data_IF_177524594968
#
_entry.id   IF_177524594968
#
_cell.length_a   1.000
_cell.length_b   1.000
_cell.length_c   1.000
_cell.angle_alpha   90.00
_cell.angle_beta   90.00
_cell.angle_gamma   90.00
#
_symmetry.space_group_name_H-M   'P 1'
#
loop_
_entity.id
_entity.type
_entity.pdbx_description
1 polymer ?
#
# COMPACT_ATOMS: atom_id res chain seq x y z
N UNK A 1 48.71 -43.25 38.78
CA UNK A 1 47.32 -43.09 39.89
C UNK A 1 46.35 -42.25 38.77
N UNK A 2 45.71 -43.32 38.13
CA UNK A 2 44.96 -42.55 37.02
C UNK A 2 43.11 -42.55 37.77
N UNK A 3 42.54 -41.65 37.13
CA UNK A 3 41.26 -41.24 36.49
C UNK A 3 40.44 -42.02 37.87
N UNK A 4 39.26 -40.90 38.05
CA UNK A 4 38.17 -41.30 38.64
C UNK A 4 37.12 -40.23 38.08
N UNK A 5 36.45 -40.54 36.84
CA UNK A 5 35.39 -39.90 36.28
C UNK A 5 34.30 -39.93 37.62
N UNK A 6 33.35 -39.14 37.34
CA UNK A 6 31.71 -39.50 37.19
C UNK A 6 31.45 -37.60 37.89
N UNK A 7 30.60 -37.32 36.69
CA UNK A 7 29.77 -36.02 36.67
C UNK A 7 28.35 -36.51 35.95
N UNK A 8 27.09 -36.62 36.89
CA UNK A 8 26.21 -36.94 36.59
C UNK A 8 25.24 -35.77 36.01
N UNK A 9 25.31 -35.46 34.68
CA UNK A 9 24.03 -34.36 34.71
C UNK A 9 23.13 -34.78 34.42
N UNK A 10 21.99 -34.82 35.44
CA UNK A 10 20.57 -34.79 35.21
C UNK A 10 19.61 -34.02 33.97
N UNK A 11 19.45 -34.11 33.45
CA UNK A 11 18.70 -33.75 32.40
C UNK A 11 17.06 -33.44 33.35
N UNK A 12 16.97 -31.87 33.30
CA UNK A 12 15.40 -31.48 33.51
C UNK A 12 14.78 -31.38 32.52
N UNK A 13 13.92 -32.01 32.10
CA UNK A 13 12.78 -32.38 31.27
C UNK A 13 11.22 -31.01 31.51
N UNK A 14 10.77 -30.12 30.84
CA UNK A 14 10.02 -28.97 30.85
C UNK A 14 8.64 -29.39 30.99
N UNK A 15 7.27 -29.06 31.75
CA UNK A 15 6.42 -29.89 31.80
C UNK A 15 5.78 -29.57 30.57
N UNK A 16 4.85 -30.47 30.19
CA UNK A 16 3.90 -30.60 29.28
C UNK A 16 2.94 -29.72 29.12
N UNK A 17 2.46 -28.78 27.93
CA UNK A 17 1.85 -27.71 28.12
C UNK A 17 0.64 -28.85 27.58
N UNK A 18 -1.28 -29.32 28.22
CA UNK A 18 -1.90 -29.50 28.23
C UNK A 18 -2.58 -28.84 26.93
N UNK A 19 -2.97 -29.14 25.87
CA UNK A 19 -3.82 -28.47 24.63
C UNK A 19 -5.22 -28.36 25.02
N UNK A 20 -5.69 -27.03 24.77
CA UNK A 20 -6.82 -26.43 24.56
C UNK A 20 -7.55 -26.85 23.48
N UNK A 21 -9.11 -27.66 23.94
CA UNK A 21 -9.86 -28.17 22.79
C UNK A 21 -10.77 -26.50 22.04
N UNK A 22 -10.57 -26.34 20.96
CA UNK A 22 -11.40 -25.53 19.95
C UNK A 22 -12.73 -25.37 20.53
N UNK A 23 -13.17 -23.92 20.50
CA UNK A 23 -15.05 -23.79 20.97
C UNK A 23 -15.44 -24.38 19.10
N UNK A 24 -16.66 -24.85 19.42
CA UNK A 24 -17.47 -25.16 18.25
C UNK A 24 -18.28 -23.74 18.09
N UNK A 25 -18.39 -23.89 16.70
CA UNK A 25 -19.86 -23.29 16.08
C UNK A 25 -19.77 -21.66 15.95
N UNK A 26 -19.71 -21.38 14.78
CA UNK A 26 -19.96 -20.41 14.22
C UNK A 26 -20.97 -20.75 13.10
N UNK A 27 -22.47 -20.33 13.02
CA UNK A 27 -23.31 -20.97 12.08
C UNK A 27 -23.08 -20.18 10.64
N UNK A 28 -23.16 -20.94 9.39
CA UNK A 28 -23.08 -20.30 8.21
C UNK A 28 -24.04 -18.76 8.11
N UNK A 29 -23.39 -18.03 7.63
CA UNK A 29 -24.18 -16.41 7.38
C UNK A 29 -24.63 -16.79 5.77
N UNK A 30 -25.83 -16.12 5.76
CA UNK A 30 -26.59 -16.00 4.49
C UNK A 30 -26.13 -15.45 3.13
N UNK A 31 -25.63 -16.35 2.08
CA UNK A 31 -25.41 -15.24 0.09
C UNK A 31 -26.32 -14.60 0.35
N UNK A 32 -25.93 -13.30 0.03
CA UNK A 32 -26.49 -12.06 -0.71
C UNK A 32 -26.97 -12.76 -1.83
N UNK A 33 -28.23 -12.73 -2.42
CA UNK A 33 -28.86 -12.56 -3.58
C UNK A 33 -28.89 -11.63 -4.47
N UNK A 34 -28.21 -12.25 -5.90
CA UNK A 34 -28.50 -11.88 -7.26
C UNK A 34 -29.16 -10.66 -7.42
N UNK A 35 -28.60 -9.86 -8.49
CA UNK A 35 -29.57 -8.21 -9.08
C UNK A 35 -30.51 -9.04 -9.62
N UNK A 36 -31.74 -7.51 -9.27
CA UNK A 36 -33.10 -7.93 -10.08
C UNK A 36 -32.72 -7.81 -11.73
N UNK A 37 -33.46 -8.40 -12.53
CA UNK A 37 -33.69 -7.99 -14.18
C UNK A 37 -34.89 -6.86 -13.73
N UNK A 38 -34.50 -6.41 -15.08
CA UNK A 38 -35.43 -4.86 -15.67
C UNK A 38 -36.28 -5.62 -15.90
N UNK A 39 -37.54 -5.32 -16.08
CA UNK A 39 -39.24 -5.45 -16.38
C UNK A 39 -39.72 -3.92 -16.70
N UNK A 40 -39.81 -4.00 -17.61
CA UNK A 40 -40.60 -2.92 -18.84
C UNK A 40 -42.18 -3.56 -18.41
N UNK A 41 -42.91 -2.52 -18.06
CA UNK A 41 -44.75 -2.30 -18.20
C UNK A 41 -44.79 -1.45 -18.56
N UNK A 42 -45.51 -1.30 -19.69
CA UNK A 42 -46.26 -0.57 -20.36
C UNK A 42 -47.57 -0.33 -19.88
N UNK A 43 -48.24 1.24 -20.30
CA UNK A 43 -49.38 1.88 -20.40
C UNK A 43 -50.86 1.56 -19.75
N UNK A 44 -51.35 2.42 -19.32
CA UNK A 44 -52.90 2.99 -19.36
C UNK A 44 -53.46 3.68 -19.54
N UNK A 45 -54.18 3.79 -20.26
CA UNK A 45 -55.10 4.92 -20.72
C UNK A 45 -56.62 5.43 -20.13
N UNK A 46 -56.92 6.47 -19.79
CA UNK A 46 -57.46 7.31 -19.01
C UNK A 46 -57.90 8.28 -19.39
N UNK A 47 -59.54 8.87 -20.22
CA UNK A 47 -59.71 10.39 -20.29
C UNK A 47 -61.05 10.34 -19.45
N UNK A 48 -61.24 11.77 -19.36
CA UNK A 48 -62.53 12.22 -18.82
C UNK A 48 -62.65 13.38 -17.78
N UNK A 49 -63.07 14.54 -17.73
CA UNK A 49 -64.63 15.19 -18.39
C UNK A 49 -64.20 16.72 -18.04
N UNK A 50 -64.54 17.95 -18.76
CA UNK A 50 -65.27 18.90 -18.53
C UNK A 50 -65.19 19.55 -16.77
N UNK A 51 -64.65 20.63 -17.10
CA UNK A 51 -64.86 22.11 -15.33
C UNK A 51 -64.54 23.45 -16.42
N UNK A 52 -65.93 23.93 -17.28
CA UNK A 52 -66.59 25.27 -17.59
C UNK A 52 -65.95 26.38 -16.55
N UNK A 53 -65.25 27.15 -16.05
CA UNK A 53 -66.02 28.41 -15.15
C UNK A 53 -64.98 29.95 -16.07
N UNK A 54 -65.59 30.53 -16.29
CA UNK A 54 -64.88 32.19 -16.49
C UNK A 54 -64.99 33.00 -15.30
N UNK A 55 -63.63 32.76 -14.66
CA UNK A 55 -63.67 34.10 -13.86
C UNK A 55 -62.68 34.93 -14.78
N UNK A 56 -63.65 36.57 -14.86
CA UNK A 56 -62.77 36.99 -14.86
C UNK A 56 -61.70 37.57 -14.19
N UNK A 57 -60.33 37.48 -14.26
CA UNK A 57 -59.44 38.15 -13.90
C UNK A 57 -58.94 39.49 -14.29
N UNK A 58 -58.90 40.36 -13.01
CA UNK A 58 -58.39 41.64 -13.49
C UNK A 58 -56.86 41.11 -14.33
N UNK A 59 -57.41 42.63 -14.97
CA UNK A 59 -56.04 43.17 -16.32
C UNK A 59 -55.15 44.27 -15.14
N UNK A 60 -54.63 43.64 -14.56
CA UNK A 60 -53.93 44.92 -14.19
C UNK A 60 -52.62 45.08 -16.08
N UNK A 61 -52.29 46.56 -15.53
CA UNK A 61 -51.66 47.07 -16.59
C UNK A 61 -50.51 46.65 -16.05
N UNK A 62 -49.52 46.15 -17.16
CA UNK A 62 -48.42 45.66 -16.62
C UNK A 62 -47.12 46.73 -17.11
N UNK A 63 -47.28 47.84 -16.77
CA UNK A 63 -46.83 49.14 -16.77
C UNK A 63 -44.61 48.64 -16.32
N UNK A 64 -44.21 48.00 -17.60
CA UNK A 64 -42.45 47.82 -17.85
C UNK A 64 -42.80 47.66 -18.79
N UNK A 65 -42.79 48.06 -20.53
CA UNK A 65 -41.98 47.98 -21.42
C UNK A 65 -40.55 47.68 -21.01
N UNK A 66 -39.86 46.79 -20.77
CA UNK A 66 -38.21 46.58 -19.99
C UNK A 66 -37.81 46.96 -21.95
N UNK A 67 -37.06 47.40 -21.94
CA UNK A 67 -36.56 47.82 -23.39
C UNK A 67 -35.84 46.66 -23.84
N UNK A 68 -36.44 46.12 -24.99
CA UNK A 68 -36.36 44.86 -25.79
C UNK A 68 -35.02 44.73 -26.00
N UNK A 69 -33.97 46.19 -26.09
CA UNK A 69 -31.99 45.79 -25.98
C UNK A 69 -31.90 44.49 -25.47
N UNK A 70 -31.15 43.85 -25.87
CA UNK A 70 -30.58 42.49 -24.87
C UNK A 70 -29.62 43.18 -24.83
N UNK A 71 -29.51 43.38 -23.00
CA UNK A 71 -28.88 43.53 -21.91
C UNK A 71 -27.18 42.54 -22.46
N UNK A 72 -26.34 43.32 -23.10
CA UNK A 72 -24.98 42.78 -23.35
C UNK A 72 -24.47 42.50 -22.05
N UNK A 73 -24.38 41.31 -21.83
CA UNK A 73 -23.44 41.38 -20.30
C UNK A 73 -22.26 41.88 -20.48
N UNK A 74 -21.96 43.03 -19.09
CA UNK A 74 -20.77 43.66 -18.79
C UNK A 74 -19.62 42.53 -19.11
N UNK A 75 -19.08 42.92 -20.28
CA UNK A 75 -17.90 42.01 -20.81
C UNK A 75 -16.55 41.74 -19.35
N UNK A 76 -17.06 40.55 -18.92
CA UNK A 76 -15.92 39.84 -18.30
C UNK A 76 -14.53 39.61 -18.86
N UNK A 77 -13.85 40.84 -18.87
CA UNK A 77 -12.71 40.50 -19.52
C UNK A 77 -12.01 38.89 -18.42
N UNK A 78 -12.24 37.86 -18.91
CA UNK A 78 -11.19 36.64 -18.15
C UNK A 78 -9.82 37.41 -18.72
N UNK A 79 -9.26 37.72 -17.81
CA UNK A 79 -6.90 37.80 -17.83
C UNK A 79 -7.22 36.19 -18.41
N UNK A 80 -6.30 35.86 -19.13
CA UNK A 80 -5.82 34.78 -19.32
C UNK A 80 -5.73 33.94 -18.07
N UNK A 81 -5.77 32.96 -17.44
CA UNK A 81 -5.55 32.28 -16.10
C UNK A 81 -3.80 31.85 -16.04
N UNK A 82 -3.00 32.49 -15.56
CA UNK A 82 -1.65 32.21 -15.35
C UNK A 82 -1.94 30.52 -15.60
N UNK A 83 -1.06 30.00 -16.31
CA UNK A 83 -0.70 28.29 -15.71
C UNK A 83 -0.57 28.14 -14.12
N UNK A 84 -0.73 27.20 -13.56
CA UNK A 84 -0.55 26.95 -12.15
C UNK A 84 1.16 26.37 -12.46
N UNK A 85 1.76 26.99 -11.42
CA UNK A 85 2.61 26.40 -11.01
C UNK A 85 2.85 24.93 -11.32
N UNK A 86 4.25 24.65 -11.47
CA UNK A 86 4.40 23.02 -11.38
C UNK A 86 4.43 22.37 -10.25
N UNK A 87 3.60 20.97 -9.83
CA UNK A 87 3.50 20.69 -8.78
C UNK A 87 4.90 20.43 -8.06
N UNK A 88 4.80 20.47 -6.65
CA UNK A 88 5.91 19.87 -5.83
C UNK A 88 5.09 19.20 -4.50
N UNK A 89 6.19 18.43 -4.20
CA UNK A 89 5.98 17.62 -3.19
C UNK A 89 5.65 18.10 -1.81
N UNK A 90 6.48 19.53 -1.31
CA UNK A 90 6.69 20.91 -0.50
C UNK A 90 6.76 21.65 -0.11
N UNK A 91 6.20 22.76 0.23
CA UNK A 91 6.60 23.99 0.43
C UNK A 91 6.64 24.38 1.85
N UNK A 92 7.59 26.00 1.46
CA UNK A 92 7.64 26.11 2.63
C UNK A 92 6.68 27.85 2.75
N UNK A 93 6.38 28.06 3.69
CA UNK A 93 4.94 28.96 3.86
C UNK A 93 5.96 30.29 3.47
N UNK A 94 6.91 30.58 3.17
CA UNK A 94 7.63 31.54 2.11
C UNK A 94 7.63 31.55 1.02
N UNK A 95 6.96 30.09 0.08
CA UNK A 95 7.66 29.93 -1.31
C UNK A 95 5.91 30.36 -2.08
N UNK A 96 5.50 31.44 -1.62
CA UNK A 96 3.97 32.23 -2.14
C UNK A 96 3.21 31.22 -3.12
N UNK A 97 3.01 31.60 -4.32
CA UNK A 97 1.50 30.23 -4.25
C UNK A 97 2.20 29.14 -5.04
N UNK A 98 2.16 28.10 -4.70
CA UNK A 98 2.89 27.05 -5.46
C UNK A 98 1.26 25.98 -5.50
N UNK A 99 1.62 24.62 -6.07
CA UNK A 99 0.68 23.87 -6.60
C UNK A 99 1.88 22.22 -5.95
N UNK A 100 0.75 21.87 -4.80
CA UNK A 100 1.41 20.78 -3.85
C UNK A 100 0.83 19.26 -4.34
N UNK A 101 1.55 18.51 -4.32
CA UNK A 101 1.09 17.27 -5.17
C UNK A 101 0.61 16.46 -3.93
N UNK A 102 -0.75 15.85 -4.19
CA UNK A 102 -1.39 15.09 -3.50
C UNK A 102 -0.37 13.37 -2.99
N UNK A 103 -0.53 13.62 -1.89
CA UNK A 103 0.14 12.42 -0.86
C UNK A 103 -0.43 11.17 -1.69
N UNK A 104 0.70 9.79 -1.59
CA UNK A 104 -0.33 8.95 -2.12
C UNK A 104 -0.67 8.52 -0.80
N UNK A 105 -1.45 7.77 -0.87
CA UNK A 105 -1.93 6.35 0.35
C UNK A 105 -1.19 5.88 0.95
N UNK A 106 -1.19 5.19 1.95
CA UNK A 106 -0.66 3.72 2.46
C UNK A 106 -0.79 2.73 1.74
N UNK A 107 -1.76 2.08 1.30
CA UNK A 107 -2.33 1.54 0.42
C UNK A 107 -1.66 0.73 -0.64
N UNK A 108 -1.29 1.71 -1.56
CA UNK A 108 -0.22 1.40 -3.00
C UNK A 108 1.18 1.22 -2.27
N UNK A 109 1.71 1.49 -1.08
CA UNK A 109 2.82 1.10 -0.28
C UNK A 109 2.93 -0.51 0.15
N UNK A 110 1.36 -0.45 0.50
CA UNK A 110 1.33 -2.24 0.71
C UNK A 110 0.87 -3.19 -0.31
N UNK A 111 0.44 -2.87 -1.23
CA UNK A 111 -0.07 -3.37 -2.51
C UNK A 111 1.62 -3.97 -3.31
N UNK A 112 2.41 -3.13 -3.17
CA UNK A 112 3.87 -3.06 -3.27
C UNK A 112 4.77 -4.20 -2.69
N UNK A 113 4.38 -4.43 -1.24
CA UNK A 113 5.08 -5.08 -0.51
C UNK A 113 4.22 -6.64 -1.23
N UNK A 114 3.07 -6.75 -0.89
CA UNK A 114 2.48 -8.12 -1.51
C UNK A 114 2.58 -8.22 -2.49
N UNK A 115 2.97 -7.56 -4.05
CA UNK A 115 3.50 -7.89 -5.09
C UNK A 115 5.07 -8.36 -5.40
N UNK A 116 5.61 -7.89 -4.29
CA UNK A 116 7.32 -8.01 -4.13
C UNK A 116 6.98 -9.67 -4.30
N UNK A 117 6.24 -10.14 -2.79
CA UNK A 117 6.76 -11.38 -2.57
C UNK A 117 5.78 -12.46 -3.41
N UNK A 118 4.93 -12.40 -4.22
CA UNK A 118 3.99 -12.75 -5.18
C UNK A 118 5.05 -12.67 -6.06
N UNK A 119 5.97 -11.61 -6.18
CA UNK A 119 6.76 -12.37 -7.49
C UNK A 119 7.71 -12.76 -7.42
N UNK A 120 8.94 -12.66 -5.92
CA UNK A 120 9.75 -13.64 -5.44
C UNK A 120 9.32 -15.14 -5.27
N UNK A 121 7.84 -15.52 -5.07
CA UNK A 121 7.41 -16.73 -4.72
C UNK A 121 7.23 -17.62 -6.50
N UNK A 122 6.64 -16.26 -7.26
CA UNK A 122 6.76 -17.01 -8.86
C UNK A 122 8.16 -16.90 -9.49
N UNK A 123 9.90 -16.57 -8.42
CA UNK A 123 10.64 -16.12 -8.96
C UNK A 123 10.91 -15.33 -10.53
N UNK A 124 10.07 -14.71 -10.27
CA UNK A 124 9.65 -14.08 -11.72
C UNK A 124 10.84 -12.88 -11.62
N UNK A 125 12.01 -12.79 -12.23
CA UNK A 125 12.89 -11.34 -12.22
C UNK A 125 12.87 -10.55 -12.57
N UNK A 126 12.02 -10.61 -13.89
CA UNK A 126 12.13 -9.51 -14.89
C UNK A 126 10.84 -8.36 -14.09
N UNK A 127 9.56 -9.14 -13.69
CA UNK A 127 8.34 -8.35 -12.90
C UNK A 127 9.00 -8.26 -11.90
N UNK A 128 10.33 -8.42 -10.75
CA UNK A 128 10.74 -7.71 -9.71
C UNK A 128 11.18 -6.77 -9.90
N UNK A 129 12.31 -7.17 -11.12
CA UNK A 129 12.74 -5.67 -11.77
C UNK A 129 12.02 -4.25 -12.04
N UNK A 130 10.80 -4.61 -12.05
CA UNK A 130 9.79 -3.41 -12.28
C UNK A 130 9.39 -2.87 -11.06
N UNK A 131 9.38 -3.42 -10.06
CA UNK A 131 9.13 -3.26 -8.53
C UNK A 131 10.28 -2.41 -8.00
N UNK A 132 11.27 -2.31 -8.59
CA UNK A 132 12.04 -1.85 -7.66
C UNK A 132 12.64 -0.38 -8.32
N UNK A 133 13.51 0.49 -8.01
CA UNK A 133 13.89 1.78 -9.01
C UNK A 133 15.61 1.09 -9.84
N UNK A 134 16.16 1.82 -10.72
CA UNK A 134 16.95 1.33 -11.36
C UNK A 134 18.27 1.15 -10.68
N UNK A 135 18.13 2.13 -9.16
CA UNK A 135 19.33 2.55 -8.35
C UNK A 135 19.16 1.16 -6.84
N UNK A 136 18.31 0.51 -7.08
CA UNK A 136 17.54 -0.50 -6.24
C UNK A 136 19.12 -0.94 -5.50
N UNK A 137 19.00 -1.23 -3.91
CA UNK A 137 19.98 -1.49 -3.34
C UNK A 137 19.42 -2.58 -2.18
N UNK A 138 20.36 -3.72 -2.23
CA UNK A 138 19.76 -4.82 -0.77
C UNK A 138 21.05 -4.36 -0.03
N UNK A 139 20.66 -4.32 1.28
CA UNK A 139 21.58 -4.40 2.40
C UNK A 139 21.56 -5.36 3.14
N UNK A 140 22.65 -5.82 3.44
CA UNK A 140 23.13 -7.15 4.56
C UNK A 140 23.79 -6.89 5.48
N UNK A 141 22.91 -6.66 7.12
CA UNK A 141 23.29 -6.89 8.46
C UNK A 141 24.73 -7.92 8.81
N UNK A 142 24.55 -8.99 8.33
CA UNK A 142 25.46 -9.95 8.56
C UNK A 142 27.24 -10.25 7.58
N UNK A 143 27.11 -9.29 6.50
CA UNK A 143 28.62 -9.32 6.05
C UNK A 143 29.23 -8.09 7.03
N UNK A 144 30.27 -8.37 7.66
CA UNK A 144 30.62 -7.22 8.50
C UNK A 144 32.23 -6.79 7.54
N UNK A 145 31.85 -6.49 6.43
CA UNK A 145 32.83 -5.84 5.07
C UNK A 145 32.51 -4.66 4.98
N UNK A 146 33.45 -3.68 4.93
CA UNK A 146 32.91 -2.25 3.78
C UNK A 146 32.82 -2.49 2.49
N UNK A 147 32.09 -3.15 2.09
CA UNK A 147 31.55 -3.59 0.52
C UNK A 147 30.51 -2.37 0.27
N UNK A 148 30.17 -2.02 -0.78
CA UNK A 148 29.14 -1.09 -1.24
C UNK A 148 28.15 -2.48 -1.22
N UNK A 149 27.17 -2.03 -1.26
CA UNK A 149 25.62 -3.03 -1.34
C UNK A 149 25.24 -2.94 -2.44
N UNK A 150 25.23 -4.30 -2.88
CA UNK A 150 24.75 -4.62 -4.29
C UNK A 150 23.52 -4.32 -4.88
N UNK A 151 23.24 -4.08 -5.99
CA UNK A 151 21.97 -4.04 -6.80
C UNK A 151 20.98 -5.06 -6.14
N UNK A 152 19.59 -4.63 -5.44
CA UNK A 152 18.64 -5.54 -5.30
C UNK A 152 18.64 -6.44 -7.04
N UNK A 153 18.09 -5.94 -7.76
CA UNK A 153 17.78 -7.00 -8.86
C UNK A 153 19.11 -8.40 -8.89
N UNK A 154 19.84 -7.60 -9.26
CA UNK A 154 20.99 -8.98 -9.10
C UNK A 154 21.02 -9.55 -8.28
N UNK A 155 21.08 -9.17 -6.72
CA UNK A 155 20.85 -10.18 -5.27
C UNK A 155 20.09 -11.05 -5.54
N UNK A 156 18.91 -10.45 -5.93
CA UNK A 156 17.31 -11.51 -6.32
C UNK A 156 17.50 -12.71 -7.30
N UNK A 157 18.36 -12.36 -8.14
CA UNK A 157 18.61 -13.45 -9.62
C UNK A 157 19.54 -13.88 -8.95
N UNK A 158 20.30 -13.95 -7.73
CA UNK A 158 21.65 -14.67 -7.29
C UNK A 158 20.64 -15.62 -6.39
N UNK A 159 19.66 -15.31 -6.06
CA UNK A 159 19.27 -16.27 -4.72
C UNK A 159 18.10 -17.04 -5.51
N UNK A 160 17.50 -16.81 -6.48
CA UNK A 160 16.26 -18.12 -7.29
C UNK A 160 17.70 -18.65 -8.27
N UNK A 161 18.44 -18.65 -8.50
CA UNK A 161 19.73 -19.59 -9.00
C UNK A 161 20.29 -20.81 -7.92
N UNK A 162 19.80 -20.46 -6.45
CA UNK A 162 20.50 -21.18 -5.20
C UNK A 162 19.22 -21.69 -4.52
N UNK A 163 18.22 -20.96 -4.27
CA UNK A 163 16.75 -21.22 -3.58
C UNK A 163 15.69 -21.79 -4.18
N UNK A 164 14.72 -22.57 -3.90
CA UNK A 164 13.13 -22.71 -4.32
C UNK A 164 12.36 -22.20 -3.54
N UNK A 165 12.16 -20.81 -3.85
CA UNK A 165 10.92 -20.12 -3.21
C UNK A 165 9.46 -20.29 -3.26
N UNK A 166 9.34 -21.26 -4.72
CA UNK A 166 8.33 -21.91 -4.93
C UNK A 166 7.98 -22.91 -4.06
N UNK A 167 8.94 -23.08 -2.97
CA UNK A 167 7.94 -23.95 -1.50
C UNK A 167 7.12 -23.18 -0.85
N UNK A 168 7.33 -21.77 -0.84
CA UNK A 168 6.58 -20.75 -0.22
C UNK A 168 5.33 -20.94 -0.52
N UNK A 169 4.81 -21.13 -1.77
CA UNK A 169 3.91 -20.84 -2.51
C UNK A 169 2.70 -21.94 -1.22
N UNK A 170 1.62 -20.89 -0.77
CA UNK A 170 0.84 -21.34 -0.17
C UNK A 170 0.59 -20.87 1.39
N UNK A 171 1.91 -20.73 1.80
CA UNK A 171 2.42 -20.66 3.08
C UNK A 171 2.27 -19.48 3.63
N UNK A 172 1.64 -18.78 4.52
CA UNK A 172 1.79 -17.16 5.30
C UNK A 172 2.94 -16.88 5.11
N UNK A 173 3.27 -16.18 4.57
CA UNK A 173 4.99 -15.54 4.64
C UNK A 173 5.06 -14.06 5.46
N UNK A 174 4.19 -13.26 5.58
CA UNK A 174 3.84 -12.32 6.52
C UNK A 174 2.18 -11.89 6.95
N UNK A 175 1.89 -11.42 8.12
CA UNK A 175 0.29 -10.92 8.28
C UNK A 175 0.15 -9.40 8.17
N UNK A 176 -0.59 -9.17 7.47
CA UNK A 176 -0.74 -7.37 7.20
C UNK A 176 -0.81 -6.61 8.75
N UNK A 177 -1.36 -7.57 9.55
CA UNK A 177 -1.79 -6.88 10.77
C UNK A 177 -0.10 -6.52 12.08
N UNK A 178 0.62 -7.06 11.49
CA UNK A 178 1.77 -7.44 11.85
C UNK A 178 3.19 -6.05 11.31
N UNK A 179 2.77 -5.87 9.96
CA UNK A 179 3.82 -4.77 9.64
C UNK A 179 3.52 -3.64 10.20
N UNK A 180 4.95 -3.35 10.51
CA UNK A 180 5.46 -1.74 10.80
C UNK A 180 5.45 -1.07 10.23
N UNK A 181 4.63 0.38 9.58
CA UNK A 181 4.76 1.45 9.04
C UNK A 181 5.60 2.26 9.30
N UNK A 182 6.36 3.39 8.77
CA UNK A 182 7.26 4.37 8.70
C UNK A 182 7.29 6.04 8.04
N UNK A 183 6.79 6.43 8.09
CA UNK A 183 6.56 7.54 7.07
C UNK A 183 7.96 8.35 7.47
N UNK A 184 8.39 8.97 6.87
CA UNK A 184 10.11 10.05 6.68
C UNK A 184 9.56 11.10 8.23
N UNK A 185 8.49 11.82 8.47
CA UNK A 185 7.88 12.63 9.56
C UNK A 185 7.92 11.85 11.00
N UNK A 186 7.47 10.26 10.46
CA UNK A 186 7.49 9.93 11.64
C UNK A 186 8.44 9.03 12.70
N UNK A 187 9.47 9.01 11.67
CA UNK A 187 10.49 8.08 12.08
C UNK A 187 11.66 9.11 13.10
N UNK A 188 11.04 9.94 13.27
CA UNK A 188 11.81 11.25 14.42
C UNK A 188 11.42 10.21 15.87
N UNK A 189 10.06 9.37 15.99
CA UNK A 189 9.51 9.27 16.71
C UNK A 189 9.67 8.05 17.59
N UNK A 190 9.79 7.07 16.74
CA UNK A 190 9.98 5.67 16.98
C UNK A 190 11.45 4.97 17.10
N UNK A 191 11.19 3.89 18.20
CA UNK A 191 12.84 2.95 18.31
C UNK A 191 13.19 2.95 16.80
N UNK A 192 14.31 3.45 16.95
CA UNK A 192 14.64 3.66 15.15
C UNK A 192 16.03 1.69 15.11
N UNK A 193 15.17 0.94 13.88
CA UNK A 193 15.89 -0.08 13.46
C UNK A 193 17.16 0.13 13.45
N UNK A 194 18.80 -0.58 13.43
CA UNK A 194 19.75 0.49 13.48
C UNK A 194 20.35 0.53 11.86
N UNK A 195 19.00 0.18 11.33
CA UNK A 195 19.29 0.58 9.82
C UNK A 195 18.56 1.35 9.48
N UNK A 196 17.97 1.97 9.36
CA UNK A 196 16.91 3.02 9.50
C UNK A 196 17.89 4.06 9.55
N UNK A 197 18.49 4.64 8.99
CA UNK A 197 18.67 6.20 9.23
C UNK A 197 17.74 7.23 8.31
N UNK A 198 17.69 8.03 9.43
CA UNK A 198 16.43 9.28 8.85
C UNK A 198 16.86 10.00 8.04
N UNK A 199 18.25 10.52 8.01
CA UNK A 199 19.02 11.33 7.09
C UNK A 199 18.95 10.81 5.62
N UNK A 200 18.76 9.75 5.08
CA UNK A 200 18.90 9.10 4.05
C UNK A 200 17.20 9.43 3.30
N UNK A 201 16.35 9.22 4.28
CA UNK A 201 15.11 9.37 3.80
C UNK A 201 14.52 10.68 3.42
N UNK A 202 13.56 10.74 2.08
CA UNK A 202 13.07 11.42 1.61
C UNK A 202 11.60 12.02 2.26
N UNK A 203 11.13 13.29 2.62
CA UNK A 203 9.71 13.28 3.04
C UNK A 203 8.40 12.14 2.48
N UNK A 204 8.81 12.19 1.22
CA UNK A 204 7.89 10.98 0.70
C UNK A 204 7.97 9.69 1.01
N UNK A 205 9.21 9.18 1.34
CA UNK A 205 9.65 7.78 1.19
C UNK A 205 8.79 7.24 2.28
N UNK A 206 8.60 5.83 2.20
CA UNK A 206 7.77 5.19 3.15
C UNK A 206 8.54 3.86 3.50
N UNK A 207 9.18 3.69 4.58
CA UNK A 207 9.52 2.01 5.21
C UNK A 207 8.58 1.82 6.19
N UNK A 208 8.52 0.16 5.47
CA UNK A 208 8.42 -0.40 5.64
C UNK A 208 8.63 -1.92 6.34
N UNK A 209 8.41 -2.49 7.55
CA UNK A 209 8.81 -3.46 8.31
C UNK A 209 7.97 -4.51 8.09
N UNK A 210 8.45 -5.89 7.35
CA UNK A 210 7.78 -6.75 7.73
C UNK A 210 8.24 -8.17 8.23
N UNK A 211 7.80 -8.33 9.29
CA UNK A 211 8.04 -9.34 10.04
C UNK A 211 7.55 -10.92 9.22
N UNK A 212 8.66 -11.70 8.85
CA UNK A 212 8.27 -13.12 8.09
C UNK A 212 8.14 -14.50 9.09
N UNK A 213 6.88 -14.78 8.81
CA UNK A 213 6.27 -16.15 9.72
C UNK A 213 7.60 -17.45 9.58
N UNK A 214 7.07 -17.57 8.15
CA UNK A 214 7.93 -18.50 7.25
C UNK A 214 9.04 -18.25 6.66
N UNK A 215 10.02 -18.07 7.75
CA UNK A 215 11.47 -18.05 6.90
C UNK A 215 12.13 -18.88 6.48
N UNK A 216 12.07 -20.35 6.63
CA UNK A 216 12.55 -22.15 6.18
C UNK A 216 11.17 -22.85 6.28
N UNK A 217 11.81 -23.87 5.40
CA UNK A 217 10.60 -24.96 4.87
C UNK A 217 11.40 -25.94 4.95
N UNK A 218 11.01 -26.67 5.85
CA UNK A 218 11.80 -27.93 6.36
C UNK A 218 13.70 -27.71 6.54
N UNK A 219 14.50 -28.01 6.26
CA UNK A 219 15.63 -27.99 6.24
C UNK A 219 16.28 -26.61 5.58
N UNK A 220 15.61 -25.85 4.63
CA UNK A 220 16.20 -24.84 3.82
C UNK A 220 15.46 -23.51 4.28
N UNK A 221 16.28 -22.52 4.94
CA UNK A 221 16.22 -21.34 5.29
C UNK A 221 16.20 -20.28 3.30
N UNK A 222 15.20 -20.15 3.24
CA UNK A 222 14.12 -18.73 2.27
C UNK A 222 14.32 -17.93 2.62
N UNK A 223 14.24 -17.38 3.61
CA UNK A 223 14.29 -15.55 4.04
C UNK A 223 14.53 -15.53 5.03
N UNK A 224 15.53 -14.65 5.79
CA UNK A 224 15.43 -13.83 7.14
C UNK A 224 14.29 -13.64 7.77
N UNK A 225 14.61 -13.54 9.42
CA UNK A 225 13.40 -13.50 10.23
C UNK A 225 12.74 -11.85 9.72
N UNK A 226 13.04 -11.33 9.00
CA UNK A 226 12.37 -9.46 8.83
C UNK A 226 12.73 -9.49 7.31
N UNK A 227 12.39 -8.69 6.75
CA UNK A 227 12.51 -8.04 5.42
C UNK A 227 12.15 -6.56 5.77
N UNK A 228 12.80 -5.19 5.53
CA UNK A 228 12.64 -4.10 5.74
C UNK A 228 13.07 -3.07 4.39
N UNK A 229 11.85 -2.55 3.99
CA UNK A 229 11.83 -2.30 2.67
C UNK A 229 11.29 -0.57 2.65
N UNK A 230 12.56 0.10 1.90
CA UNK A 230 11.90 1.31 1.38
C UNK A 230 11.81 1.75 0.31
N UNK A 231 10.32 2.65 0.07
CA UNK A 231 10.03 2.86 -0.77
C UNK A 231 9.47 4.42 -1.36
N UNK A 232 10.01 4.32 -2.39
CA UNK A 232 10.13 6.21 -2.72
C UNK A 232 9.21 6.61 -3.74
N UNK A 233 8.13 7.03 -3.96
CA UNK A 233 7.42 7.87 -5.09
C UNK A 233 8.05 7.70 -6.21
N UNK A 234 7.78 7.43 -7.23
CA UNK A 234 7.39 7.12 -9.05
C UNK A 234 6.62 7.22 -9.47
N UNK A 235 6.42 8.72 -9.95
CA UNK A 235 5.35 8.81 -10.76
C UNK A 235 3.71 8.73 -9.87
N UNK A 236 3.16 8.21 -10.07
CA UNK A 236 1.46 7.55 -9.06
C UNK A 236 1.76 6.16 -8.69
N UNK A 237 2.99 5.74 -8.48
CA UNK A 237 3.21 4.65 -7.94
C UNK A 237 4.16 4.55 -6.60
N UNK A 238 4.58 3.51 -5.79
CA UNK A 238 5.82 3.27 -4.96
C UNK A 238 6.53 2.21 -5.75
N UNK A 239 8.08 2.35 -5.72
CA UNK A 239 9.18 1.56 -6.39
C UNK A 239 9.94 1.50 -4.63
N UNK A 240 10.75 0.23 -4.99
CA UNK A 240 11.36 -0.20 -3.81
C UNK A 240 12.72 0.09 -4.32
N UNK A 241 13.64 0.95 -3.44
CA UNK A 241 15.04 1.74 -3.86
C UNK A 241 16.27 1.29 -2.47
N UNK A 242 15.18 0.37 -1.65
CA UNK A 242 16.42 -0.50 -0.44
C UNK A 242 15.54 -1.62 0.18
N UNK A 243 16.40 -2.48 0.18
CA UNK A 243 15.71 -3.51 1.00
C UNK A 243 16.79 -3.95 1.97
N UNK A 244 16.45 -4.09 3.07
CA UNK A 244 17.27 -4.75 4.18
C UNK A 244 16.81 -6.50 4.24
N UNK A 245 17.70 -7.59 4.76
CA UNK A 245 17.41 -8.72 5.30
C UNK A 245 18.32 -9.23 5.84
N UNK A 246 17.85 -9.74 7.15
CA UNK A 246 18.85 -10.19 7.40
C UNK A 246 19.00 -11.89 7.58
N UNK A 247 19.44 -12.25 5.98
CA UNK A 247 19.97 -13.29 5.41
C UNK A 247 21.36 -13.61 4.99
N UNK A 248 22.33 -14.97 4.99
CA UNK A 248 23.47 -15.26 4.93
C UNK A 248 22.65 -16.37 3.76
N UNK A 249 23.49 -16.85 2.86
CA UNK A 249 23.30 -17.80 2.01
C UNK A 249 24.57 -18.74 2.59
N UNK A 250 24.42 -19.43 3.36
CA UNK A 250 24.95 -21.04 3.78
C UNK A 250 25.96 -21.30 2.60
#
# INVERSE_FOLDING_TARGET
>A
MSQRSSRSERRHAPPGRRAHPPPAGVPDAPRSPSAPPSLLLAALIGPSLLGCGPAGGASFPAASELPEERRRPDGVAIDPASAPPRPVNRADARDGVVTLRTPLGIGPALDVVAEFFQRVIAEDSEALSELLTRDALAIQTGSGGQGQPPSAGLWWEQRFRRLDYGKLAGEPIYRESELQIFRAEDVLAAPQHPAIQPETLDDQDVVIRVPIMTARIAADRLLGDEIVVWLRRDGPRFKIYRLLEDFQIQ
#
